data_IF_658168616366
#
_entry.id   IF_658168616366
#
_cell.length_a   1.000
_cell.length_b   1.000
_cell.length_c   1.000
_cell.angle_alpha   90.00
_cell.angle_beta   90.00
_cell.angle_gamma   90.00
#
_symmetry.space_group_name_H-M   'P 1'
#
loop_
_entity.id
_entity.type
_entity.pdbx_description
1 polymer ?
#
# COMPACT_ATOMS: atom_id res chain seq x y z
N UNK A 1 4.53 -15.00 26.68
CA UNK A 1 5.12 -13.60 26.04
C UNK A 1 4.15 -12.55 26.10
N UNK A 2 2.79 -12.90 25.62
CA UNK A 2 1.63 -11.51 25.33
C UNK A 2 1.39 -10.73 26.19
N UNK A 3 0.98 -11.46 27.01
CA UNK A 3 0.46 -11.10 28.22
C UNK A 3 1.25 -10.34 29.28
N UNK A 4 2.67 -10.75 29.23
CA UNK A 4 3.56 -9.39 29.92
C UNK A 4 3.82 -8.38 29.42
N UNK A 5 3.67 -8.23 27.83
CA UNK A 5 3.61 -6.83 27.08
C UNK A 5 2.08 -6.14 27.31
N UNK A 6 1.13 -6.82 27.44
CA UNK A 6 0.10 -6.36 27.64
C UNK A 6 0.11 -5.35 29.09
N UNK A 7 0.28 -6.17 29.85
CA UNK A 7 0.81 -6.20 31.40
C UNK A 7 1.15 -4.64 31.34
N UNK A 8 2.25 -4.29 30.77
CA UNK A 8 3.22 -3.52 30.41
C UNK A 8 2.72 -2.01 29.83
N UNK A 9 1.28 -2.82 29.03
CA UNK A 9 0.20 -1.59 28.43
C UNK A 9 0.51 -1.15 27.17
N UNK A 10 0.85 -1.94 26.67
CA UNK A 10 0.61 -2.12 24.71
C UNK A 10 -0.41 -2.56 24.66
N UNK A 11 -0.60 -1.91 23.21
CA UNK A 11 -2.10 -1.41 23.21
C UNK A 11 -2.26 -2.97 21.46
N UNK A 12 -1.35 -3.37 21.40
CA UNK A 12 -1.66 -4.79 20.22
C UNK A 12 0.16 -4.83 19.89
N UNK A 13 -0.81 -6.18 18.53
CA UNK A 13 0.60 -6.94 18.27
C UNK A 13 0.58 -6.93 16.35
N UNK A 14 1.63 -6.48 16.03
CA UNK A 14 1.88 -7.07 14.61
C UNK A 14 2.98 -8.21 14.64
N UNK A 15 2.23 -9.38 14.07
CA UNK A 15 3.03 -10.65 13.90
C UNK A 15 3.14 -11.05 12.85
N UNK A 16 4.76 -11.33 13.08
CA UNK A 16 5.46 -11.74 12.08
C UNK A 16 5.15 -12.88 11.05
N UNK A 17 5.01 -13.33 10.27
CA UNK A 17 5.12 -14.75 9.24
C UNK A 17 3.86 -15.43 9.95
N UNK A 18 3.09 -14.54 10.71
CA UNK A 18 1.87 -15.62 11.33
C UNK A 18 0.94 -16.66 10.81
N UNK A 19 0.54 -16.51 9.23
CA UNK A 19 0.42 -17.43 8.32
C UNK A 19 1.07 -18.84 8.33
N UNK A 20 2.27 -18.87 8.86
CA UNK A 20 2.98 -19.83 8.68
C UNK A 20 3.72 -20.58 10.28
N UNK A 21 3.45 -20.07 11.16
CA UNK A 21 3.33 -20.90 12.13
C UNK A 21 3.09 -22.23 12.67
N UNK A 22 2.25 -22.89 12.11
CA UNK A 22 1.66 -24.34 11.96
C UNK A 22 2.56 -25.21 11.16
N UNK A 23 3.54 -26.14 11.83
CA UNK A 23 4.21 -26.80 10.86
C UNK A 23 3.73 -28.66 11.12
N UNK A 24 4.00 -29.42 9.78
CA UNK A 24 3.32 -30.66 10.18
C UNK A 24 4.88 -31.57 11.11
N UNK A 25 4.60 -32.19 11.88
CA UNK A 25 5.93 -33.08 12.70
C UNK A 25 6.62 -33.97 12.11
N UNK A 26 5.22 -34.17 10.94
CA UNK A 26 6.06 -35.87 10.29
C UNK A 26 7.43 -35.19 8.82
N UNK A 27 7.65 -33.58 8.39
CA UNK A 27 8.36 -33.15 7.85
C UNK A 27 8.11 -34.01 6.79
N UNK A 28 7.21 -33.71 5.68
CA UNK A 28 6.52 -34.39 4.77
C UNK A 28 7.09 -33.61 3.22
N UNK A 29 7.57 -34.40 2.15
CA UNK A 29 8.34 -34.05 1.12
C UNK A 29 6.68 -33.00 0.76
N UNK A 30 7.23 -31.98 0.07
CA UNK A 30 6.65 -30.96 -0.36
C UNK A 30 6.11 -31.26 -1.87
N UNK A 31 4.98 -31.02 -2.63
CA UNK A 31 4.81 -31.59 -3.84
C UNK A 31 4.56 -30.24 -4.24
N UNK A 32 5.70 -30.26 -5.17
CA UNK A 32 6.31 -28.68 -5.71
C UNK A 32 5.02 -28.75 -6.92
N UNK A 33 4.11 -29.95 -7.52
CA UNK A 33 3.08 -29.42 -8.54
C UNK A 33 1.57 -28.46 -7.86
N UNK A 34 1.69 -29.37 -6.63
CA UNK A 34 0.36 -28.66 -5.53
C UNK A 34 0.91 -27.29 -4.60
N UNK A 35 2.04 -26.85 -4.63
CA UNK A 35 2.45 -25.87 -3.80
C UNK A 35 3.54 -25.05 -4.45
N UNK A 36 3.75 -23.82 -5.26
CA UNK A 36 4.28 -23.44 -6.10
C UNK A 36 5.64 -23.19 -4.90
N UNK A 37 5.46 -22.90 -3.74
CA UNK A 37 6.45 -23.17 -2.74
C UNK A 37 5.96 -23.58 -1.30
N UNK A 38 7.39 -23.25 -0.26
CA UNK A 38 6.88 -23.69 1.10
C UNK A 38 5.83 -22.83 1.73
N UNK A 39 5.79 -21.95 1.54
CA UNK A 39 5.26 -20.38 2.40
C UNK A 39 3.69 -21.06 1.89
N UNK A 40 3.26 -21.48 0.42
CA UNK A 40 1.83 -21.83 -0.03
C UNK A 40 1.70 -23.16 0.65
N UNK A 41 2.40 -24.39 1.39
CA UNK A 41 2.19 -24.67 1.95
C UNK A 41 1.87 -24.64 3.06
N UNK A 42 2.82 -23.80 3.77
CA UNK A 42 2.57 -23.76 5.57
C UNK A 42 1.34 -22.74 5.60
N UNK A 43 0.83 -22.26 4.94
CA UNK A 43 -0.47 -21.08 5.16
C UNK A 43 -2.06 -21.99 5.23
N UNK A 44 -1.68 -23.07 4.08
CA UNK A 44 -2.69 -23.74 4.09
C UNK A 44 -2.72 -25.02 5.28
N UNK A 45 -2.04 -25.07 6.11
CA UNK A 45 -2.06 -25.86 7.32
C UNK A 45 -3.22 -25.67 8.25
N UNK A 46 -4.19 -27.16 8.25
CA UNK A 46 -5.18 -26.82 8.87
C UNK A 46 -5.05 -26.44 10.63
N UNK A 47 -4.20 -26.81 11.37
CA UNK A 47 -3.66 -26.51 12.90
C UNK A 47 -3.78 -25.09 12.72
N UNK A 48 -3.07 -24.14 11.65
CA UNK A 48 -2.86 -22.74 12.24
C UNK A 48 -4.11 -22.37 12.12
N UNK A 49 -5.22 -22.35 11.92
CA UNK A 49 -6.39 -21.84 12.55
C UNK A 49 -7.02 -22.21 14.33
N UNK A 50 -6.43 -23.12 14.52
CA UNK A 50 -6.68 -24.15 15.56
C UNK A 50 -5.54 -23.21 16.96
N UNK A 51 -4.75 -22.83 16.55
CA UNK A 51 -3.72 -22.28 16.99
C UNK A 51 -3.90 -20.62 17.42
N UNK A 52 -4.76 -20.06 16.13
CA UNK A 52 -4.84 -18.38 15.99
C UNK A 52 -6.72 -18.06 17.25
N UNK A 53 -7.28 -19.35 17.12
CA UNK A 53 -8.58 -19.02 18.04
C UNK A 53 -7.70 -19.40 19.36
N UNK A 54 -7.33 -19.87 19.68
CA UNK A 54 -6.56 -20.67 21.07
C UNK A 54 -5.83 -19.09 21.32
N UNK A 55 -4.80 -18.45 20.34
CA UNK A 55 -4.32 -17.42 20.91
C UNK A 55 -5.42 -16.37 21.30
N UNK A 56 -6.58 -16.16 20.47
CA UNK A 56 -7.33 -14.96 20.73
C UNK A 56 -8.04 -15.29 22.01
N UNK A 57 -8.88 -16.39 22.13
CA UNK A 57 -9.47 -16.92 23.25
C UNK A 57 -8.59 -16.80 24.96
N UNK A 58 -7.31 -17.66 24.42
CA UNK A 58 -6.43 -17.19 25.95
C UNK A 58 -5.64 -15.65 26.25
N UNK A 59 -5.75 -15.11 25.05
CA UNK A 59 -4.92 -13.71 25.14
C UNK A 59 -5.26 -12.61 24.15
N UNK A 60 -5.95 -12.28 23.76
CA UNK A 60 -6.49 -11.54 23.14
C UNK A 60 -7.82 -10.81 23.78
N UNK A 61 -8.78 -11.73 23.62
CA UNK A 61 -9.91 -11.88 23.96
C UNK A 61 -9.69 -10.87 25.57
N UNK A 62 -9.06 -10.87 26.52
CA UNK A 62 -9.11 -10.86 27.48
C UNK A 62 -8.19 -9.28 27.99
N UNK A 63 -8.39 -8.39 26.43
CA UNK A 63 -6.97 -7.01 26.44
C UNK A 63 -8.10 -6.51 25.65
N UNK A 64 -8.40 -4.94 25.78
CA UNK A 64 -8.61 -4.20 24.76
C UNK A 64 -7.85 -3.59 23.67
N UNK A 65 -7.14 -4.55 22.48
CA UNK A 65 -5.80 -4.48 21.93
C UNK A 65 -6.52 -4.91 20.21
N UNK A 66 -5.45 -4.21 19.82
CA UNK A 66 -5.56 -4.39 18.20
C UNK A 66 -4.47 -5.62 17.83
N UNK A 67 -4.66 -6.56 16.67
CA UNK A 67 -4.11 -7.74 16.23
C UNK A 67 -4.19 -7.48 14.54
N UNK A 68 -3.03 -7.17 14.33
CA UNK A 68 -2.38 -7.80 13.16
C UNK A 68 -1.42 -8.40 12.27
N UNK A 69 -1.87 -9.55 11.82
CA UNK A 69 -0.65 -10.63 10.98
C UNK A 69 -0.49 -10.56 9.89
N UNK A 70 1.04 -10.38 9.43
CA UNK A 70 1.36 -10.58 8.34
C UNK A 70 0.83 -12.33 7.56
N UNK A 71 0.21 -11.97 6.67
CA UNK A 71 -0.04 -12.98 5.72
C UNK A 71 0.61 -13.56 4.77
N UNK A 72 2.25 -13.85 5.07
CA UNK A 72 2.45 -14.42 4.11
C UNK A 72 1.93 -15.61 3.33
N UNK A 73 1.83 -15.61 1.74
CA UNK A 73 1.00 -16.97 0.65
C UNK A 73 -0.27 -16.77 1.66
N UNK A 74 -1.30 -16.11 2.27
CA UNK A 74 -2.12 -16.13 2.12
C UNK A 74 -3.14 -15.62 0.98
N UNK A 75 -4.38 -16.16 0.03
CA UNK A 75 -4.43 -16.01 -0.77
C UNK A 75 -5.92 -15.18 -0.58
N UNK A 76 -6.77 -14.87 -1.18
CA UNK A 76 -7.59 -13.81 -1.38
C UNK A 76 -9.31 -14.60 0.08
N UNK A 77 -9.18 -15.61 -0.96
CA UNK A 77 -10.76 -16.86 -0.89
C UNK A 77 -9.93 -17.50 0.38
N UNK A 78 -8.56 -17.20 1.26
CA UNK A 78 -8.64 -17.62 2.76
C UNK A 78 -8.51 -16.39 3.70
N UNK A 79 -8.20 -15.27 3.04
CA UNK A 79 -8.70 -13.95 4.26
C UNK A 79 -9.27 -13.86 5.45
N UNK A 80 -10.60 -14.11 4.60
CA UNK A 80 -11.57 -14.51 6.05
C UNK A 80 -11.64 -15.86 7.30
N UNK A 81 -10.96 -16.27 7.20
CA UNK A 81 -10.92 -16.98 8.28
C UNK A 81 -9.64 -16.57 9.20
N UNK A 82 -9.19 -15.52 8.46
CA UNK A 82 -8.58 -14.71 9.93
C UNK A 82 -9.12 -13.76 10.23
N UNK A 83 -9.51 -13.34 9.48
CA UNK A 83 -10.08 -12.08 10.12
C UNK A 83 -11.91 -11.71 10.36
N UNK A 84 -12.58 -12.75 10.00
CA UNK A 84 -14.00 -12.91 10.26
C UNK A 84 -14.25 -12.62 11.80
N UNK A 85 -14.55 -11.61 12.30
CA UNK A 85 -15.26 -11.52 13.68
C UNK A 85 -15.82 -12.74 14.44
N UNK A 86 -15.97 -13.67 13.76
CA UNK A 86 -16.78 -15.03 14.17
C UNK A 86 -15.73 -15.95 14.37
N UNK A 87 -14.68 -15.59 13.62
CA UNK A 87 -13.90 -16.80 13.62
C UNK A 87 -12.72 -16.77 14.96
N UNK A 88 -13.25 -15.13 15.75
CA UNK A 88 -12.10 -15.04 16.98
C UNK A 88 -10.53 -15.20 16.76
N UNK A 89 -9.80 -14.63 15.32
CA UNK A 89 -8.93 -14.92 15.25
C UNK A 89 -8.10 -13.78 15.34
N UNK A 90 -7.63 -13.05 14.29
CA UNK A 90 -7.22 -12.09 14.41
C UNK A 90 -8.21 -10.20 14.12
N UNK A 91 -8.03 -9.21 14.43
CA UNK A 91 -8.80 -8.02 13.91
C UNK A 91 -8.35 -7.70 12.24
N UNK A 92 -6.87 -7.92 12.09
CA UNK A 92 -6.39 -7.55 10.32
C UNK A 92 -5.59 -8.81 9.95
N UNK A 93 -5.23 -8.58 8.88
CA UNK A 93 -4.34 -9.07 8.30
C UNK A 93 -3.86 -8.64 6.76
N UNK A 94 -2.62 -8.24 6.65
CA UNK A 94 -1.89 -7.56 5.47
C UNK A 94 -1.29 -8.66 4.39
N UNK A 95 -1.03 -8.73 3.53
CA UNK A 95 -1.02 -9.51 2.38
C UNK A 95 -0.25 -8.99 1.00
N UNK A 96 0.83 -9.61 0.58
CA UNK A 96 1.78 -9.17 -0.47
C UNK A 96 1.13 -9.49 -2.29
N UNK A 97 -0.07 -8.88 -1.99
CA UNK A 97 0.12 -8.78 -3.72
C UNK A 97 -0.22 -7.91 -4.31
N UNK A 98 -0.47 -6.48 -3.74
CA UNK A 98 0.26 -5.60 -4.53
C UNK A 98 1.60 -5.50 -5.22
N UNK A 99 2.65 -5.94 -4.10
CA UNK A 99 4.39 -6.34 -4.40
C UNK A 99 3.98 -7.12 -5.81
N UNK A 100 3.56 -8.28 -5.54
CA UNK A 100 3.78 -9.18 -6.61
C UNK A 100 2.87 -8.26 -8.25
N UNK A 101 1.98 -7.40 -8.26
CA UNK A 101 1.62 -6.88 -9.38
C UNK A 101 3.40 -6.01 -9.81
N UNK A 102 3.66 -5.32 -9.16
CA UNK A 102 4.58 -4.29 -9.63
C UNK A 102 5.74 -4.78 -10.35
N UNK A 103 5.89 -6.76 -9.72
CA UNK A 103 7.26 -7.39 -9.86
C UNK A 103 7.11 -8.20 -11.05
N UNK A 104 5.57 -8.66 -11.40
CA UNK A 104 5.22 -9.95 -12.31
C UNK A 104 4.36 -9.44 -13.17
N UNK A 105 3.24 -8.59 -13.32
CA UNK A 105 2.48 -8.53 -14.13
C UNK A 105 2.68 -7.19 -14.69
N UNK A 106 2.34 -7.03 -16.43
CA UNK A 106 2.96 -6.22 -17.59
C UNK A 106 2.06 -5.47 -17.46
N UNK A 107 2.75 -4.26 -18.36
CA UNK A 107 1.73 -3.01 -18.33
C UNK A 107 0.63 -3.33 -19.41
N UNK A 108 -0.25 -2.83 -19.11
CA UNK A 108 -1.94 -2.85 -19.73
C UNK A 108 -1.48 -2.54 -20.93
N UNK A 109 -0.80 -1.13 -20.58
CA UNK A 109 -0.64 0.27 -22.05
C UNK A 109 0.61 0.53 -21.63
N UNK A 110 1.80 -0.11 -22.86
CA UNK A 110 3.41 0.15 -22.34
C UNK A 110 3.35 1.77 -22.78
N UNK A 111 2.74 1.96 -23.86
CA UNK A 111 2.68 3.84 -23.89
C UNK A 111 2.17 4.89 -23.04
N UNK A 112 1.84 4.18 -21.76
CA UNK A 112 1.51 5.14 -20.52
C UNK A 112 2.17 5.61 -19.80
N UNK A 113 3.37 5.23 -19.84
CA UNK A 113 4.24 5.28 -18.94
C UNK A 113 4.31 4.71 -17.67
N UNK A 114 3.17 3.92 -17.38
CA UNK A 114 3.12 3.10 -16.01
C UNK A 114 4.22 1.54 -16.49
N UNK A 115 4.77 0.92 -15.75
CA UNK A 115 5.17 -0.09 -15.36
C UNK A 115 5.06 -1.54 -15.61
N UNK A 116 3.21 -1.65 -14.86
CA UNK A 116 3.15 -2.74 -14.36
C UNK A 116 1.68 -2.65 -15.09
N UNK A 117 0.75 -3.90 -14.21
CA UNK A 117 -0.77 -3.47 -14.95
C UNK A 117 -1.37 -2.86 -14.06
N UNK A 118 -2.26 -1.22 -14.11
CA UNK A 118 -2.99 -0.67 -13.46
C UNK A 118 -4.62 -1.51 -13.10
N UNK A 119 -4.99 -1.91 -14.00
CA UNK A 119 -5.56 -2.75 -13.84
C UNK A 119 -5.99 -4.06 -12.94
N UNK A 120 -4.72 -4.46 -13.03
CA UNK A 120 -4.73 -5.58 -12.12
C UNK A 120 -4.70 -5.35 -11.00
N UNK A 121 -3.48 -4.36 -10.51
CA UNK A 121 -3.82 -3.55 -9.47
C UNK A 121 -5.38 -3.06 -8.40
N UNK A 122 -6.27 -2.81 -9.68
CA UNK A 122 -7.66 -2.07 -9.16
C UNK A 122 -8.68 -3.33 -8.76
N UNK A 123 -8.10 -4.79 -9.33
CA UNK A 123 -9.10 -5.84 -9.63
C UNK A 123 -8.14 -6.31 -8.50
N UNK A 124 -7.01 -6.50 -7.56
CA UNK A 124 -6.49 -6.92 -6.53
C UNK A 124 -7.49 -6.55 -5.07
N UNK A 125 -7.23 -5.02 -5.79
CA UNK A 125 -7.22 -4.09 -4.17
C UNK A 125 -9.07 -4.37 -4.02
N UNK A 126 -9.94 -4.39 -4.93
CA UNK A 126 -11.74 -4.73 -5.04
C UNK A 126 -11.93 -6.42 -4.33
N UNK A 127 -10.82 -7.38 -5.19
CA UNK A 127 -11.26 -8.72 -4.48
C UNK A 127 -11.12 -8.69 -3.25
N UNK A 128 -10.13 -7.67 -2.89
CA UNK A 128 -9.04 -8.01 -1.28
C UNK A 128 -10.52 -7.45 -0.25
N UNK A 129 -10.95 -5.95 -1.08
CA UNK A 129 -11.82 -5.14 0.06
C UNK A 129 -13.17 -6.19 0.05
N UNK A 130 -14.05 -6.88 -1.41
CA UNK A 130 -14.69 -7.88 -0.80
C UNK A 130 -14.64 -8.93 0.14
N UNK A 131 -13.53 -9.61 -0.13
CA UNK A 131 -12.88 -10.69 0.52
C UNK A 131 -13.01 -10.62 2.14
N UNK A 132 -12.62 -9.29 2.99
CA UNK A 132 -12.65 -8.67 4.07
C UNK A 132 -14.37 -7.86 4.71
N UNK A 133 -15.18 -8.50 3.72
CA UNK A 133 -16.54 -7.70 4.11
C UNK A 133 -16.81 -7.83 5.69
N UNK A 134 -16.79 -9.10 6.24
CA UNK A 134 -17.10 -8.77 7.74
C UNK A 134 -15.55 -8.68 8.49
N UNK A 135 -15.01 -8.36 7.72
CA UNK A 135 -13.83 -8.23 8.76
C UNK A 135 -13.08 -6.69 8.42
N UNK A 136 -12.37 -6.24 8.69
CA UNK A 136 -11.32 -4.92 8.52
C UNK A 136 -10.36 -4.95 8.01
N UNK A 137 -10.14 -4.29 6.63
CA UNK A 137 -9.11 -4.16 5.61
C UNK A 137 -7.75 -3.62 6.51
N UNK A 138 -6.83 -4.23 6.05
CA UNK A 138 -5.61 -3.21 6.24
C UNK A 138 -4.80 -2.90 4.87
N UNK A 139 -4.07 -1.98 4.54
CA UNK A 139 -3.67 -1.41 3.38
C UNK A 139 -2.53 -0.82 3.44
N UNK A 140 -1.66 -0.51 2.67
CA UNK A 140 -0.33 0.03 2.31
C UNK A 140 0.55 -0.05 0.85
N UNK A 141 1.09 0.39 1.15
CA UNK A 141 1.91 0.17 -0.24
C UNK A 141 3.40 0.15 -0.43
N UNK A 142 3.73 0.66 1.15
CA UNK A 142 5.28 0.23 1.72
C UNK A 142 5.55 -0.08 2.78
N UNK A 143 6.33 -0.92 3.03
CA UNK A 143 7.12 -1.30 3.89
C UNK A 143 8.62 -1.54 4.10
N UNK A 144 9.00 -1.95 5.30
CA UNK A 144 10.29 -1.95 5.68
C UNK A 144 11.11 -3.49 4.66
N UNK A 145 10.04 -4.33 3.84
CA UNK A 145 10.50 -5.22 2.75
C UNK A 145 10.35 -5.48 1.28
N UNK A 146 10.09 -4.05 1.22
CA UNK A 146 9.62 -3.73 0.13
C UNK A 146 10.40 -1.79 -0.64
N UNK A 147 10.54 -2.00 -2.17
CA UNK A 147 11.10 -0.55 -2.03
C UNK A 147 10.17 0.29 -1.39
N UNK A 148 10.52 1.94 -2.12
CA UNK A 148 10.01 2.81 -1.73
C UNK A 148 8.32 3.16 -2.04
N UNK A 149 7.62 3.32 -1.96
CA UNK A 149 6.42 3.60 -2.31
C UNK A 149 6.42 4.47 -3.94
N UNK A 150 7.01 5.85 -3.26
CA UNK A 150 6.66 6.60 -4.70
C UNK A 150 7.96 5.67 -5.98
N UNK A 151 8.94 5.37 -5.79
CA UNK A 151 9.77 4.82 -6.22
C UNK A 151 9.20 3.41 -7.34
N UNK A 152 8.15 2.80 -6.99
CA UNK A 152 7.47 1.52 -7.07
C UNK A 152 6.19 1.70 -7.80
N UNK A 153 5.08 2.25 -6.85
CA UNK A 153 3.82 2.44 -7.77
C UNK A 153 3.67 4.41 -8.84
N UNK A 154 4.78 4.94 -8.42
CA UNK A 154 4.63 6.59 -8.61
C UNK A 154 5.86 6.42 -9.75
N UNK A 155 6.07 8.21 -9.65
CA UNK A 155 7.61 8.04 -10.48
C UNK A 155 8.46 9.19 -9.14
N UNK A 156 9.75 8.39 -8.99
CA UNK A 156 10.37 9.12 -8.30
C UNK A 156 11.48 10.07 -8.98
N UNK A 157 11.50 10.47 -10.43
CA UNK A 157 12.03 11.29 -11.22
C UNK A 157 11.65 12.94 -10.95
N UNK A 158 12.49 13.60 -10.38
CA UNK A 158 12.47 14.99 -9.79
C UNK A 158 11.34 15.63 -10.16
N UNK A 159 10.88 16.17 -11.31
CA UNK A 159 9.36 16.56 -11.61
C UNK A 159 8.45 15.97 -11.82
N UNK A 160 8.17 14.97 -11.19
CA UNK A 160 7.08 14.01 -10.83
C UNK A 160 6.92 13.57 -9.66
N UNK A 161 8.31 13.59 -8.87
CA UNK A 161 8.06 12.51 -7.42
C UNK A 161 7.01 13.18 -6.45
N UNK A 162 6.77 14.62 -6.13
CA UNK A 162 5.77 15.36 -5.39
C UNK A 162 4.49 14.88 -5.59
N UNK A 163 4.06 15.14 -7.36
CA UNK A 163 2.94 15.03 -7.77
C UNK A 163 2.59 13.53 -7.31
N UNK A 164 3.28 12.43 -7.97
CA UNK A 164 3.05 10.80 -7.38
C UNK A 164 3.18 10.69 -6.37
N UNK A 165 3.75 10.96 -5.43
CA UNK A 165 3.25 10.95 -4.29
C UNK A 165 2.26 11.40 -3.09
N UNK A 166 2.01 12.55 -3.21
CA UNK A 166 0.75 13.14 -3.15
C UNK A 166 -0.46 12.24 -3.46
N UNK A 167 -0.42 11.47 -5.54
CA UNK A 167 -1.35 11.35 -5.75
C UNK A 167 -1.81 10.01 -4.66
N UNK A 168 -0.74 8.47 -4.33
CA UNK A 168 -0.52 7.64 -3.64
C UNK A 168 -0.99 7.97 -2.26
N UNK A 169 -0.55 9.39 -1.56
CA UNK A 169 -1.05 9.82 -0.19
C UNK A 169 -2.28 9.74 -0.60
N UNK A 170 -3.22 10.58 -1.48
CA UNK A 170 -4.79 10.07 -1.64
C UNK A 170 -5.26 9.09 -1.61
N UNK A 171 -4.14 8.45 -3.19
CA UNK A 171 -4.60 6.80 -2.68
C UNK A 171 -5.11 6.04 -1.55
N UNK A 172 -4.23 5.85 -0.93
CA UNK A 172 -4.01 5.16 0.55
C UNK A 172 -4.95 5.79 1.66
N UNK A 173 -4.80 7.04 1.60
CA UNK A 173 -6.03 7.29 2.44
C UNK A 173 -7.74 8.14 2.42
N UNK A 174 -7.42 7.24 1.08
CA UNK A 174 -9.23 7.41 0.81
C UNK A 174 -9.85 6.03 0.49
N UNK A 175 -8.75 4.98 0.61
CA UNK A 175 -9.11 3.59 0.50
C UNK A 175 -9.98 2.89 1.72
N UNK A 176 -10.98 1.97 2.27
CA UNK A 176 -11.41 1.35 3.00
C UNK A 176 -10.32 1.11 3.53
N UNK A 177 -10.36 0.50 5.13
CA UNK A 177 -9.63 0.15 6.40
C UNK A 177 -8.64 0.80 7.05
N UNK A 178 -7.62 0.31 8.03
CA UNK A 178 -6.58 1.12 8.14
C UNK A 178 -5.53 1.21 7.26
N UNK A 179 -5.27 2.05 7.13
CA UNK A 179 -4.04 2.21 6.11
C UNK A 179 -2.42 2.53 6.89
N UNK A 180 -1.77 1.38 6.55
CA UNK A 180 -0.43 1.10 7.24
C UNK A 180 0.87 1.94 6.70
N UNK A 181 1.44 3.11 7.02
CA UNK A 181 2.19 3.97 6.51
C UNK A 181 3.21 3.82 6.89
N UNK A 182 4.46 3.86 6.10
CA UNK A 182 6.19 3.55 5.71
C UNK A 182 6.66 4.79 6.40
N UNK A 183 7.59 4.69 7.49
CA UNK A 183 8.20 5.90 7.61
C UNK A 183 9.15 6.58 6.57
N UNK A 184 9.13 7.79 6.23
CA UNK A 184 9.43 8.42 4.86
C UNK A 184 9.17 8.51 3.60
N UNK A 185 7.83 7.51 3.64
CA UNK A 185 6.77 8.12 2.38
C UNK A 185 5.90 9.13 2.63
N UNK A 186 5.80 10.04 3.63
CA UNK A 186 5.36 11.35 3.93
C UNK A 186 6.11 12.17 3.57
N UNK A 187 7.14 11.95 3.15
CA UNK A 187 8.10 13.48 2.37
C UNK A 187 8.68 12.26 1.49
N UNK A 188 8.17 11.31 0.52
CA UNK A 188 8.03 11.23 -0.59
C UNK A 188 10.07 10.44 -0.58
N UNK A 189 10.04 10.04 0.11
CA UNK A 189 11.73 9.25 0.17
C UNK A 189 11.75 8.00 -1.13
N UNK A 190 12.63 8.14 -1.42
CA UNK A 190 12.42 7.28 -2.70
C UNK A 190 13.98 6.23 -2.67
N UNK A 191 13.90 5.30 -3.68
CA UNK A 191 15.07 4.62 -3.59
C UNK A 191 16.41 4.95 -3.93
N UNK A 192 17.28 4.80 -3.00
CA UNK A 192 18.64 4.88 -3.43
C UNK A 192 19.38 4.06 -3.73
N UNK A 193 19.03 2.97 -4.59
CA UNK A 193 19.70 2.31 -5.57
C UNK A 193 21.16 2.20 -6.15
N UNK A 194 21.57 1.33 -4.47
CA UNK A 194 23.00 1.25 -4.24
C UNK A 194 23.74 0.77 -5.73
N UNK A 195 25.16 1.17 -6.11
CA UNK A 195 26.28 0.76 -7.19
C UNK A 195 26.90 -0.60 -6.16
N UNK A 196 27.28 -0.80 -5.54
CA UNK A 196 27.84 -1.57 -5.34
C UNK A 196 27.31 -2.96 -3.85
N UNK A 197 27.54 -3.69 -4.21
CA UNK A 197 27.37 -4.99 -3.40
C UNK A 197 27.99 -4.28 -1.65
N UNK A 198 28.77 -3.93 -1.40
CA UNK A 198 29.53 -3.79 -0.08
C UNK A 198 28.53 -2.39 0.23
N UNK A 199 27.65 -1.59 -0.45
CA UNK A 199 26.77 -0.86 0.16
C UNK A 199 25.31 -1.37 0.78
N UNK A 200 25.46 -2.55 0.33
CA UNK A 200 24.41 -3.16 0.96
C UNK A 200 24.25 -4.08 2.19
N UNK A 201 23.14 -4.22 3.14
CA UNK A 201 23.23 -5.22 4.45
C UNK A 201 22.12 -6.10 4.23
N UNK A 202 21.31 -6.27 3.31
CA UNK A 202 20.45 -7.41 2.98
C UNK A 202 20.80 -8.40 2.72
N UNK A 203 21.01 -9.41 3.62
CA UNK A 203 21.62 -10.87 3.37
C UNK A 203 20.96 -11.69 2.03
N UNK A 204 19.47 -11.59 1.94
CA UNK A 204 19.38 -12.19 0.88
C UNK A 204 19.74 -11.46 -0.57
N UNK A 205 19.74 -9.97 -0.67
CA UNK A 205 20.50 -9.38 -1.90
C UNK A 205 21.99 -9.77 -1.60
N UNK A 206 22.83 -9.86 -0.54
CA UNK A 206 24.58 -10.59 -0.46
C UNK A 206 24.54 -12.15 -0.61
N UNK A 207 23.12 -12.63 -0.46
CA UNK A 207 23.51 -14.09 -0.97
C UNK A 207 22.96 -14.53 -2.38
N UNK A 208 22.35 -13.72 -2.92
CA UNK A 208 21.98 -13.91 -4.03
C UNK A 208 23.13 -13.57 -5.49
N UNK A 209 24.23 -12.45 -5.25
CA UNK A 209 25.11 -11.76 -5.76
C UNK A 209 26.41 -12.81 -5.50
N UNK A 210 26.71 -13.74 -4.31
CA UNK A 210 27.11 -14.84 -3.70
C UNK A 210 27.15 -15.52 -4.53
N UNK A 211 25.77 -16.13 -4.85
CA UNK A 211 25.42 -17.61 -5.91
C UNK A 211 25.49 -16.68 -7.32
N UNK A 212 25.45 -16.12 -7.51
CA UNK A 212 25.41 -15.52 -9.31
C UNK A 212 26.86 -16.12 -9.51
N UNK A 213 27.73 -15.29 -8.99
CA UNK A 213 29.30 -15.19 -8.74
C UNK A 213 30.05 -16.54 -8.92
N UNK A 214 29.32 -17.30 -8.09
CA UNK A 214 30.00 -18.79 -7.64
C UNK A 214 29.09 -19.61 -9.16
N UNK A 215 28.01 -19.51 -9.46
CA UNK A 215 27.57 -20.18 -10.19
C UNK A 215 28.04 -19.94 -11.78
N UNK A 216 28.71 -18.94 -12.05
CA UNK A 216 29.50 -18.17 -13.18
C UNK A 216 28.29 -17.45 -14.18
N UNK A 217 27.22 -16.56 -13.20
CA UNK A 217 26.51 -15.90 -13.86
C UNK A 217 27.17 -14.38 -13.60
N UNK A 218 26.17 -13.67 -14.02
CA UNK A 218 26.66 -12.37 -14.09
C UNK A 218 26.17 -11.70 -13.11
N UNK A 219 26.82 -11.09 -11.76
CA UNK A 219 26.78 -10.62 -10.76
C UNK A 219 26.00 -9.45 -10.63
N UNK A 220 26.38 -8.50 -11.77
CA UNK A 220 25.45 -7.23 -12.15
C UNK A 220 24.12 -7.25 -12.47
N UNK A 221 23.86 -8.36 -12.84
CA UNK A 221 22.12 -8.44 -12.96
C UNK A 221 21.36 -8.71 -11.53
N UNK A 222 22.13 -9.01 -10.91
CA UNK A 222 21.29 -9.06 -9.44
C UNK A 222 21.71 -7.61 -8.76
N UNK A 223 22.27 -6.96 -8.89
CA UNK A 223 22.88 -5.50 -8.71
C UNK A 223 21.57 -4.61 -9.28
N UNK A 224 21.12 -4.77 -10.50
CA UNK A 224 20.58 -4.26 -11.07
C UNK A 224 18.82 -4.49 -11.38
N UNK A 225 18.27 -5.55 -10.59
CA UNK A 225 17.12 -6.16 -10.08
C UNK A 225 17.25 -5.25 -8.58
N UNK A 226 18.27 -5.60 -7.54
CA UNK A 226 17.98 -5.05 -6.58
C UNK A 226 18.12 -3.30 -6.62
N UNK A 227 18.28 -2.52 -7.23
CA UNK A 227 18.45 -1.34 -7.45
C UNK A 227 16.92 -0.75 -7.64
N UNK A 228 16.07 -1.61 -7.70
CA UNK A 228 14.40 -1.31 -8.25
C UNK A 228 13.85 -2.00 -7.05
N UNK A 229 14.26 -3.42 -6.08
CA UNK A 229 13.23 -4.18 -5.74
C UNK A 229 14.09 -4.56 -4.59
N UNK A 230 14.88 -4.20 -4.65
CA UNK A 230 16.07 -4.46 -2.79
C UNK A 230 15.33 -3.75 -1.65
N UNK A 231 15.40 -4.16 -0.51
CA UNK A 231 15.02 -4.10 0.84
C UNK A 231 15.36 -2.89 1.26
N UNK A 232 16.85 -2.69 1.22
CA UNK A 232 17.74 -2.11 1.43
C UNK A 232 17.34 -0.38 0.96
N UNK A 233 16.53 -0.32 0.19
CA UNK A 233 15.86 1.23 -0.41
C UNK A 233 15.38 1.65 0.89
N UNK A 234 14.59 0.89 1.44
CA UNK A 234 13.00 1.42 2.34
C UNK A 234 13.82 1.46 4.10
N UNK A 235 15.25 0.70 3.84
CA UNK A 235 16.14 1.01 5.03
C UNK A 235 17.13 1.75 5.28
N UNK A 236 17.01 2.52 4.35
CA UNK A 236 17.65 3.88 4.60
C UNK A 236 17.71 4.93 5.61
N UNK A 237 18.20 5.35 6.34
CA UNK A 237 18.16 6.30 7.43
C UNK A 237 17.05 7.44 7.17
N UNK A 238 16.24 7.75 8.21
CA UNK A 238 14.80 8.77 8.02
C UNK A 238 15.37 10.49 7.72
N UNK A 239 15.38 10.80 6.84
CA UNK A 239 16.18 12.56 6.57
C UNK A 239 15.11 13.67 7.04
N UNK A 240 15.90 14.13 8.56
CA UNK A 240 15.50 14.73 8.99
C UNK A 240 15.47 16.28 8.59
N UNK A 241 16.77 16.36 8.32
CA UNK A 241 17.54 17.62 7.94
C UNK A 241 18.90 17.42 6.89
N UNK A 242 19.11 18.96 6.27
CA UNK A 242 20.24 18.90 5.36
C UNK A 242 21.82 18.80 6.19
N UNK A 243 21.76 18.72 7.85
CA UNK A 243 23.12 18.29 8.44
C UNK A 243 23.61 17.31 7.93
N UNK A 244 24.81 16.88 8.36
CA UNK A 244 25.15 15.47 7.96
C UNK A 244 24.60 14.47 8.50
N UNK A 245 24.65 13.02 7.81
CA UNK A 245 23.71 11.94 7.85
C UNK A 245 22.31 12.33 8.38
N UNK A 246 22.09 13.71 7.56
CA UNK A 246 20.33 13.37 7.40
C UNK A 246 19.61 14.26 8.49
N UNK A 247 20.87 14.68 9.95
CA UNK A 247 20.42 14.49 11.36
C UNK A 247 20.42 13.36 11.41
N UNK A 248 20.02 12.15 11.24
CA UNK A 248 19.96 10.99 11.80
C UNK A 248 20.37 10.35 12.50
N UNK A 249 21.80 10.46 12.68
CA UNK A 249 23.33 10.40 13.95
C UNK A 249 24.07 11.18 13.64
N UNK A 250 25.14 11.37 14.87
CA UNK A 250 26.41 11.75 15.07
C UNK A 250 27.24 10.78 14.41
N UNK A 251 27.30 9.74 14.00
CA UNK A 251 28.18 8.49 13.94
C UNK A 251 28.41 8.03 12.53
N UNK A 252 28.42 7.02 12.29
CA UNK A 252 28.39 6.12 11.40
C UNK A 252 26.95 5.17 10.92
N UNK A 253 25.75 5.63 10.01
CA UNK A 253 24.52 4.90 10.05
C UNK A 253 24.78 3.59 9.76
N UNK A 254 23.76 2.58 9.83
CA UNK A 254 24.23 1.25 9.70
C UNK A 254 24.30 0.78 7.86
N UNK A 255 23.21 2.12 7.10
CA UNK A 255 23.13 2.17 5.49
C UNK A 255 23.69 3.50 5.78
N UNK A 256 23.62 3.60 4.22
CA UNK A 256 24.02 4.72 4.26
C UNK A 256 22.92 5.74 3.66
N UNK A 257 22.97 7.11 3.93
CA UNK A 257 22.13 7.71 3.86
C UNK A 257 21.63 8.23 2.02
N UNK A 258 20.55 8.28 2.06
CA UNK A 258 20.37 8.74 0.31
C UNK A 258 20.82 10.45 0.29
N UNK A 259 21.97 10.41 -0.98
CA UNK A 259 22.28 11.88 -0.86
C UNK A 259 21.20 12.52 -1.15
N UNK A 260 19.96 12.47 -1.69
CA UNK A 260 18.86 13.40 -1.79
C UNK A 260 18.38 13.82 -0.66
N UNK A 261 18.81 13.62 0.56
CA UNK A 261 18.48 14.21 1.85
C UNK A 261 18.72 15.82 1.83
N UNK A 262 19.40 16.31 1.18
CA UNK A 262 19.96 17.80 1.27
C UNK A 262 18.84 18.56 0.68
N UNK A 263 17.97 18.02 -0.07
CA UNK A 263 16.51 18.47 -0.34
C UNK A 263 15.12 17.72 -0.35
N UNK A 264 15.68 16.48 0.31
CA UNK A 264 13.94 15.73 0.64
C UNK A 264 14.52 15.51 2.29
N UNK A 265 13.88 16.01 2.62
CA UNK A 265 13.89 16.41 4.17
C UNK A 265 12.39 17.11 4.84
N UNK A 266 12.52 16.42 6.26
CA UNK A 266 11.33 17.05 6.99
C UNK A 266 11.49 18.41 7.13
N UNK A 267 12.54 18.95 7.89
CA UNK A 267 12.64 20.18 8.22
C UNK A 267 12.30 21.33 6.82
N UNK A 268 12.77 21.15 5.70
CA UNK A 268 12.49 21.95 4.53
C UNK A 268 10.89 21.98 4.26
N UNK A 269 10.41 20.59 4.41
CA UNK A 269 9.13 20.06 4.20
C UNK A 269 7.96 20.75 5.13
N UNK A 270 8.31 20.76 6.05
CA UNK A 270 7.74 21.57 6.75
C UNK A 270 7.40 23.01 7.10
N UNK A 271 8.43 23.95 6.37
CA UNK A 271 8.13 25.10 5.49
C UNK A 271 7.66 25.62 4.46
N UNK A 272 7.52 24.54 3.49
CA UNK A 272 6.68 24.95 2.55
C UNK A 272 5.43 24.07 2.28
N UNK A 273 4.18 25.49 2.97
CA UNK A 273 2.85 24.58 2.89
C UNK A 273 2.45 23.82 1.34
N UNK A 274 3.08 23.52 0.66
CA UNK A 274 2.78 22.99 -0.78
C UNK A 274 4.25 21.61 -0.94
N UNK A 275 4.62 21.36 0.18
CA UNK A 275 5.21 19.94 0.29
C UNK A 275 4.23 18.61 0.33
N UNK A 276 4.77 17.81 0.19
CA UNK A 276 4.35 16.30 0.17
C UNK A 276 3.49 16.30 2.25
N UNK A 277 4.54 16.51 3.09
CA UNK A 277 4.17 16.29 4.85
C UNK A 277 3.40 17.09 4.61
N UNK A 278 3.03 18.57 4.24
CA UNK A 278 1.84 19.44 4.48
C UNK A 278 0.91 18.81 4.04
N UNK A 279 1.06 18.08 2.63
CA UNK A 279 -0.37 17.38 2.09
C UNK A 279 -1.18 16.46 2.71
N UNK A 280 0.21 15.51 2.90
CA UNK A 280 0.17 14.26 4.20
C UNK A 280 -0.85 14.63 5.04
N UNK A 281 -0.14 15.53 5.75
CA UNK A 281 -1.01 16.24 7.06
C UNK A 281 -2.24 16.82 6.98
N UNK A 282 -2.48 17.17 5.61
CA UNK A 282 -4.16 17.66 5.12
C UNK A 282 -4.86 16.44 4.35
N UNK A 283 -4.24 15.44 3.95
CA UNK A 283 -4.81 14.31 3.46
C UNK A 283 -5.34 13.29 4.80
N UNK A 284 -4.50 13.33 6.24
CA UNK A 284 -5.10 12.85 7.09
C UNK A 284 -6.21 13.49 7.87
N UNK A 285 -6.10 14.48 8.44
CA UNK A 285 -7.10 15.56 8.58
C UNK A 285 -8.55 15.18 7.68
N UNK A 286 -8.07 15.44 6.60
CA UNK A 286 -9.79 15.27 5.83
C UNK A 286 -10.06 13.63 6.03
N UNK A 287 -9.69 13.28 5.99
CA UNK A 287 -9.91 11.30 6.29
C UNK A 287 -10.31 11.46 7.46
N UNK A 288 -10.10 11.88 8.72
CA UNK A 288 -10.73 11.85 10.21
C UNK A 288 -11.73 12.69 10.05
N UNK A 289 -12.20 13.77 9.67
CA UNK A 289 -13.56 14.63 9.49
C UNK A 289 -14.21 13.81 8.44
N UNK A 290 -14.39 12.86 7.88
CA UNK A 290 -14.62 12.34 6.69
C UNK A 290 -14.93 11.09 6.89
N UNK A 291 -15.97 10.40 7.93
CA UNK A 291 -16.08 8.91 8.30
C UNK A 291 -15.92 7.68 7.08
N UNK A 292 -16.96 8.68 6.17
CA UNK A 292 -17.05 7.26 5.01
C UNK A 292 -16.07 7.11 4.19
N UNK A 293 -15.35 7.94 4.15
CA UNK A 293 -13.45 7.67 3.93
C UNK A 293 -12.75 6.55 4.97
N UNK A 294 -13.42 6.30 5.49
CA UNK A 294 -12.58 5.00 6.71
C UNK A 294 -13.84 3.62 6.34
N UNK A 295 -15.24 4.13 6.50
CA UNK A 295 -16.08 2.65 7.12
C UNK A 295 -17.06 3.00 5.54
N UNK A 296 -17.04 3.63 4.92
CA UNK A 296 -17.67 3.34 3.84
C UNK A 296 -17.61 2.73 2.62
N UNK A 297 -18.43 2.17 1.82
CA UNK A 297 -18.66 0.86 0.54
C UNK A 297 -17.39 1.58 -0.25
N UNK A 298 -16.91 0.76 -0.86
CA UNK A 298 -15.72 0.58 -1.75
C UNK A 298 -16.58 0.35 -3.40
N UNK A 299 -16.54 1.14 -4.38
CA UNK A 299 -17.45 0.80 -5.76
C UNK A 299 -16.12 1.14 -6.78
N UNK A 300 -15.62 0.14 -7.64
CA UNK A 300 -14.76 0.38 -8.85
C UNK A 300 -15.33 1.15 -9.62
N UNK A 301 -15.18 2.08 -10.51
CA UNK A 301 -15.55 2.30 -11.66
C UNK A 301 -14.15 2.74 -12.65
N UNK A 302 -14.68 2.82 -13.82
CA UNK A 302 -13.94 2.90 -14.65
C UNK A 302 -12.50 1.64 -14.86
N UNK A 303 -13.54 0.35 -14.35
CA UNK A 303 -12.12 -0.52 -14.05
C UNK A 303 -11.14 -1.24 -15.27
N UNK A 304 -11.78 -0.91 -16.37
CA UNK A 304 -10.81 -1.49 -17.55
C UNK A 304 -9.88 0.26 -17.96
N UNK A 305 -9.42 1.27 -17.51
CA UNK A 305 -8.84 2.40 -18.10
C UNK A 305 -7.54 1.78 -17.17
N UNK A 306 -6.22 1.76 -18.02
CA UNK A 306 -4.71 1.45 -17.97
C UNK A 306 -4.11 2.79 -16.99
N UNK A 307 -4.54 4.00 -17.03
CA UNK A 307 -4.03 4.72 -16.59
C UNK A 307 -4.57 5.52 -15.59
N UNK A 308 -6.13 5.60 -15.33
CA UNK A 308 -6.52 5.95 -13.52
C UNK A 308 -7.41 4.87 -13.30
N UNK A 309 -7.05 4.93 -11.58
CA UNK A 309 -8.20 4.43 -11.18
C UNK A 309 -9.23 5.24 -10.09
N UNK A 310 -10.19 5.04 -10.68
CA UNK A 310 -11.22 5.98 -10.04
C UNK A 310 -12.09 5.08 -9.29
N UNK A 311 -12.78 5.37 -8.49
CA UNK A 311 -13.94 4.56 -6.86
C UNK A 311 -14.49 5.71 -6.43
N UNK A 312 -15.71 5.18 -6.05
CA UNK A 312 -16.63 5.30 -4.55
C UNK A 312 -16.52 5.37 -3.22
N UNK A 313 -16.60 5.78 -2.99
CA UNK A 313 -16.59 5.88 -1.30
C UNK A 313 -18.27 6.17 -0.84
N UNK A 314 -19.21 5.32 -0.08
CA UNK A 314 -20.44 6.09 0.48
C UNK A 314 -20.51 5.11 1.84
N UNK A 315 -21.43 6.32 2.50
CA UNK A 315 -22.39 5.89 3.74
C UNK A 315 -22.97 6.60 3.95
N UNK A 316 -24.62 6.14 3.73
CA UNK A 316 -25.54 6.87 3.83
C UNK A 316 -25.78 7.92 2.99
N UNK A 317 -25.75 9.26 3.50
CA UNK A 317 -25.68 10.26 2.27
C UNK A 317 -24.53 10.73 2.30
N UNK A 318 -23.49 10.36 2.15
CA UNK A 318 -22.16 10.91 2.27
C UNK A 318 -21.78 9.93 0.88
N UNK A 319 -21.48 10.58 -0.60
CA UNK A 319 -20.96 10.27 -1.57
C UNK A 319 -19.76 10.41 -1.74
N UNK A 320 -18.57 9.82 -1.77
CA UNK A 320 -17.39 10.72 -2.26
C UNK A 320 -16.36 9.90 -4.22
N UNK A 321 -16.15 10.55 -4.60
CA UNK A 321 -15.90 10.29 -6.13
C UNK A 321 -14.16 10.35 -5.87
N UNK A 322 -13.51 9.66 -6.13
CA UNK A 322 -11.92 9.78 -6.07
C UNK A 322 -11.52 9.42 -7.34
N UNK A 323 -10.93 9.85 -8.12
CA UNK A 323 -9.98 10.00 -9.51
C UNK A 323 -8.43 10.36 -9.65
N UNK A 324 -7.92 9.21 -10.03
CA UNK A 324 -6.36 9.40 -9.40
C UNK A 324 -6.09 8.68 -10.66
N UNK A 325 -4.66 9.61 -11.15
CA UNK A 325 -4.16 9.28 -12.33
C UNK A 325 -2.72 8.70 -12.11
N UNK A 326 -2.78 7.39 -12.50
CA UNK A 326 -0.89 6.85 -11.40
C UNK A 326 0.06 6.93 -13.47
N UNK A 327 -0.61 7.71 -14.27
CA UNK A 327 0.24 8.03 -15.47
C UNK A 327 0.97 8.96 -15.36
N UNK A 328 2.26 9.21 -15.77
CA UNK A 328 3.33 10.42 -16.18
C UNK A 328 2.50 10.99 -16.96
N UNK A 329 1.71 10.58 -18.07
CA UNK A 329 0.96 11.76 -19.13
C UNK A 329 -0.67 11.74 -19.02
N UNK A 330 -0.91 12.84 -19.14
CA UNK A 330 -2.83 13.07 -18.95
C UNK A 330 -3.66 12.17 -19.04
N UNK A 331 -4.31 11.70 -18.34
CA UNK A 331 -5.25 10.44 -18.76
C UNK A 331 -6.94 10.93 -18.44
N UNK A 332 -7.76 10.25 -19.49
CA UNK A 332 -9.09 10.64 -19.79
C UNK A 332 -9.85 9.45 -18.82
N UNK A 333 -10.75 9.85 -17.52
CA UNK A 333 -11.32 9.13 -17.03
C UNK A 333 -12.99 9.39 -17.11
N UNK A 334 -13.73 8.32 -17.34
CA UNK A 334 -15.10 8.26 -17.49
C UNK A 334 -15.83 7.38 -16.31
N UNK A 335 -16.07 8.42 -15.37
CA UNK A 335 -17.02 7.32 -14.11
C UNK A 335 -17.74 6.97 -14.32
N UNK A 336 -18.88 7.80 -15.41
CA UNK A 336 -20.20 6.59 -15.53
C UNK A 336 -21.03 7.26 -15.04
N UNK A 337 -20.83 8.37 -13.78
CA UNK A 337 -21.96 9.31 -12.85
C UNK A 337 -22.40 10.29 -13.50
N UNK A 338 -23.14 10.63 -12.99
CA UNK A 338 -23.86 12.06 -13.33
C UNK A 338 -22.93 13.12 -12.01
N UNK A 339 -22.24 14.17 -12.78
CA UNK A 339 -21.21 14.74 -11.79
C UNK A 339 -21.87 16.27 -11.80
N UNK A 340 -23.51 16.54 -12.07
CA UNK A 340 -23.57 17.93 -11.96
C UNK A 340 -23.63 18.76 -11.10
N UNK A 341 -23.62 18.08 -9.93
CA UNK A 341 -23.83 18.85 -8.44
C UNK A 341 -22.22 18.67 -7.72
N UNK A 342 -21.72 17.34 -8.46
CA UNK A 342 -20.21 16.96 -8.00
C UNK A 342 -19.26 18.65 -7.81
N UNK A 343 -18.56 18.72 -6.27
CA UNK A 343 -17.83 19.77 -6.03
C UNK A 343 -16.37 18.79 -5.66
N UNK A 344 -15.11 20.06 -6.38
CA UNK A 344 -14.33 19.58 -5.50
C UNK A 344 -13.46 19.73 -4.10
N UNK A 345 -13.34 18.44 -3.02
CA UNK A 345 -12.73 19.01 -1.72
C UNK A 345 -11.33 19.20 -2.11
N UNK A 346 -10.58 18.11 -2.74
CA UNK A 346 -9.13 17.89 -2.63
C UNK A 346 -8.79 18.00 -3.82
N UNK A 347 -7.29 18.24 -4.01
CA UNK A 347 -6.32 18.15 -5.18
C UNK A 347 -5.35 18.19 -4.83
N UNK A 348 -4.34 17.46 -5.72
CA UNK A 348 -2.82 17.29 -5.16
C UNK A 348 -2.39 18.97 -5.64
N UNK A 349 -2.78 19.51 -6.97
CA UNK A 349 -2.21 20.46 -7.79
C UNK A 349 -2.72 21.68 -7.49
N UNK A 350 -4.02 21.80 -6.33
CA UNK A 350 -4.37 22.63 -6.06
C UNK A 350 -5.09 24.20 -6.34
N UNK A 351 -5.47 23.81 -7.50
CA UNK A 351 -6.07 24.87 -8.63
C UNK A 351 -7.47 24.22 -9.03
N UNK A 352 -8.08 22.93 -8.72
CA UNK A 352 -9.21 22.44 -8.80
C UNK A 352 -10.48 23.06 -8.47
N UNK A 353 -10.59 23.41 -7.58
CA UNK A 353 -11.46 23.80 -6.85
C UNK A 353 -12.94 24.39 -7.25
N UNK A 354 -12.87 25.44 -8.51
CA UNK A 354 -13.96 25.75 -9.11
C UNK A 354 -13.75 25.11 -10.35
N UNK A 355 -13.59 23.75 -10.50
CA UNK A 355 -13.61 23.20 -11.79
C UNK A 355 -15.32 22.33 -11.94
N UNK A 356 -15.77 22.78 -13.64
CA UNK A 356 -17.16 22.34 -13.67
C UNK A 356 -17.34 20.82 -13.74
N UNK A 357 -18.38 20.61 -13.50
CA UNK A 357 -18.61 19.21 -13.67
C UNK A 357 -19.06 18.67 -15.13
N UNK A 358 -18.02 17.58 -15.44
CA UNK A 358 -18.05 16.99 -16.96
C UNK A 358 -18.44 15.98 -16.86
N UNK A 359 -18.93 14.92 -18.10
CA UNK A 359 -18.87 13.65 -17.90
C UNK A 359 -17.49 12.69 -17.96
N UNK A 360 -16.90 13.35 -19.22
CA UNK A 360 -15.05 12.85 -19.11
C UNK A 360 -14.13 13.77 -18.35
N UNK A 361 -13.58 13.33 -17.58
CA UNK A 361 -12.47 13.97 -16.98
C UNK A 361 -10.70 13.90 -17.42
N UNK A 362 -10.39 14.90 -17.55
CA UNK A 362 -9.06 15.22 -18.13
C UNK A 362 -7.93 15.23 -16.96
N UNK A 363 -7.37 14.14 -16.46
CA UNK A 363 -6.46 13.97 -15.08
C UNK A 363 -5.14 14.50 -15.68
N UNK A 364 -4.24 15.87 -15.37
CA UNK A 364 -3.25 15.67 -15.58
C UNK A 364 -1.96 14.93 -15.08
N UNK A 365 -0.50 14.51 -15.39
CA UNK A 365 0.26 13.56 -14.47
C UNK A 365 0.20 13.64 -13.51
N UNK A 366 -0.18 12.35 -12.70
CA UNK A 366 -0.59 11.90 -11.59
C UNK A 366 -1.26 13.14 -10.69
N UNK A 367 -2.20 13.16 -11.18
CA UNK A 367 -2.99 14.29 -10.33
C UNK A 367 -4.33 12.97 -9.57
N UNK A 368 -4.32 13.68 -8.52
CA UNK A 368 -5.55 13.30 -7.66
C UNK A 368 -6.74 14.32 -6.94
N UNK A 369 -8.00 13.55 -7.68
CA UNK A 369 -9.28 14.36 -7.20
C UNK A 369 -9.98 14.16 -6.34
N UNK A 370 -10.57 14.33 -5.35
CA UNK A 370 -11.63 13.89 -4.59
C UNK A 370 -13.17 15.06 -4.89
N UNK A 371 -14.02 14.57 -5.31
CA UNK A 371 -15.07 15.50 -5.47
C UNK A 371 -16.29 14.78 -4.03
N UNK A 372 -16.62 15.57 -3.32
CA UNK A 372 -18.21 15.18 -2.67
C UNK A 372 -19.62 15.40 -3.71
N UNK A 373 -20.22 14.13 -3.97
CA UNK A 373 -21.63 14.27 -4.70
C UNK A 373 -22.99 14.48 -3.91
N UNK A 374 -23.49 15.30 -4.31
CA UNK A 374 -24.69 15.61 -3.84
C UNK A 374 -25.49 14.13 -3.80
N UNK A 375 -25.84 13.85 -2.52
CA UNK A 375 -27.28 13.05 -2.37
C UNK A 375 -28.59 13.70 -2.67
N UNK A 376 -29.48 13.32 -3.24
CA UNK A 376 -30.43 12.00 -4.14
C UNK A 376 -29.76 11.14 -5.16
N UNK A 377 -29.43 12.05 -5.98
CA UNK A 377 -29.10 11.72 -7.40
C UNK A 377 -28.46 10.50 -8.03
N UNK A 378 -27.70 10.02 -6.78
CA UNK A 378 -26.48 8.96 -6.99
C UNK A 378 -27.25 7.64 -6.35
N UNK A 379 -28.27 7.93 -5.56
CA UNK A 379 -28.94 6.15 -5.22
C UNK A 379 -28.97 5.33 -5.89
N UNK A 380 -29.89 5.22 -7.20
CA UNK A 380 -30.03 4.47 -8.57
C UNK A 380 -29.16 4.05 -8.87
N UNK A 381 -28.19 4.58 -8.92
CA UNK A 381 -26.84 4.08 -9.87
C UNK A 381 -26.03 3.46 -9.38
N UNK A 382 -25.92 3.76 -8.18
CA UNK A 382 -25.13 2.67 -6.80
C UNK A 382 -25.88 1.89 -6.49
N UNK A 383 -27.08 2.01 -6.50
CA UNK A 383 -27.90 0.12 -5.83
C UNK A 383 -28.08 -0.27 -7.08
N UNK A 384 -28.10 0.14 -8.61
CA UNK A 384 -28.05 -0.80 -9.69
C UNK A 384 -25.91 -1.70 -9.60
N UNK A 385 -25.25 -0.68 -9.24
CA UNK A 385 -24.13 -1.68 -9.33
C UNK A 385 -24.09 -2.67 -8.01
N UNK A 386 -24.43 -2.77 -7.19
CA UNK A 386 -25.03 -3.50 -6.23
C UNK A 386 -25.47 -4.63 -6.36
N UNK A 387 -26.11 -4.62 -7.51
CA UNK A 387 -27.40 -5.76 -8.15
C UNK A 387 -26.76 -6.26 -9.37
N UNK A 388 -25.58 -5.94 -9.96
CA UNK A 388 -25.28 -6.32 -10.98
C UNK A 388 -23.75 -7.41 -10.49
N UNK A 389 -23.41 -7.21 -9.29
CA UNK A 389 -22.62 -8.58 -9.00
C UNK A 389 -23.27 -9.39 -8.17
#
# INVERSE_FOLDING_TARGET
QMRFWFDKGIDGFRMDSISLIAKDPSFPLIDSKKYPDIFSFYAKEPRLHLYLHEMNRQVLSKYDCMSVGEGSAVMVDDVAKFVDPAREELNMLYHFDAARIRNTTLPDNPESGIDYSLIALKKMFTEWDKAVDKGWPSIYLGNHDQPRMVSRFGSDKDEFRALSAKMLITFLLTMRGTPYWFAGDEIGMRNIRFDRIEDYNDIDTINRYKKAKAEGKDPQAVLDEQKETGRDNARTPFQWDRSPEAGFTAGTPWLKVNPDYTWINVADEEKDPTSILNYFKKVVSFRKENPSLIYGSYHLLDAENPQSYTFLRKTGADTYLIMLNFSPKAAISTPGIDMSNAHVLLDNYGDRSHMAPQKDITLRPFEAIVFQLNHPVYESFIDSLDLLE
#
